data_IF_380584095474
#
_entry.id   IF_380584095474
#
_cell.length_a   1.000
_cell.length_b   1.000
_cell.length_c   1.000
_cell.angle_alpha   90.00
_cell.angle_beta   90.00
_cell.angle_gamma   90.00
#
_symmetry.space_group_name_H-M   'P 1'
#
loop_
_entity.id
_entity.type
_entity.pdbx_description
1 polymer ?
#
# COMPACT_ATOMS: atom_id res chain seq x y z
N UNK A 1 12.25 -1.77 3.70
CA UNK A 1 11.07 -2.21 4.65
C UNK A 1 11.37 -1.22 5.75
N UNK A 2 10.46 -0.80 6.51
CA UNK A 2 10.45 -0.17 7.58
C UNK A 2 11.00 -1.04 8.14
N UNK A 3 11.56 -1.13 9.75
CA UNK A 3 12.09 -2.27 10.72
C UNK A 3 10.77 -2.69 11.65
N UNK A 4 9.28 -1.94 11.97
CA UNK A 4 8.64 -2.39 12.69
C UNK A 4 7.76 -2.69 11.60
N UNK A 5 6.39 -3.37 11.90
CA UNK A 5 5.28 -4.28 11.30
C UNK A 5 4.68 -3.06 11.35
N UNK A 6 4.12 -1.91 12.11
CA UNK A 6 3.07 -0.73 12.13
C UNK A 6 3.85 0.23 11.31
N UNK A 7 5.11 0.26 11.12
CA UNK A 7 5.43 1.11 10.05
C UNK A 7 5.08 0.90 8.73
N UNK A 8 5.61 -0.63 8.38
CA UNK A 8 5.51 -1.21 6.75
C UNK A 8 4.07 -1.00 6.48
N UNK A 9 3.03 -1.17 7.87
CA UNK A 9 1.59 -1.06 6.80
C UNK A 9 1.22 -0.04 7.11
N UNK A 10 1.75 1.17 7.51
CA UNK A 10 1.61 2.81 7.13
C UNK A 10 2.61 2.86 6.15
N UNK A 11 3.21 2.53 5.94
CA UNK A 11 4.31 2.85 4.53
C UNK A 11 3.81 2.15 3.60
N UNK A 12 3.21 0.95 3.21
CA UNK A 12 2.24 0.16 2.38
C UNK A 12 1.24 0.92 1.99
N UNK A 13 0.20 1.40 2.89
CA UNK A 13 -1.11 2.05 2.68
C UNK A 13 -0.67 3.45 2.23
N UNK A 14 0.57 3.95 2.93
CA UNK A 14 0.71 5.81 1.68
C UNK A 14 1.13 5.55 0.71
N UNK A 15 1.98 4.41 0.10
CA UNK A 15 2.28 3.94 -1.40
C UNK A 15 1.06 3.62 -2.35
N UNK A 16 0.46 3.07 -1.89
CA UNK A 16 -0.97 2.71 -2.13
C UNK A 16 -2.00 4.04 -2.45
N UNK A 17 -2.12 4.84 -1.33
CA UNK A 17 -2.61 6.03 -1.25
C UNK A 17 -2.47 6.94 -2.49
N UNK A 18 -0.91 7.03 -2.79
CA UNK A 18 -0.10 7.74 -3.93
C UNK A 18 -0.40 7.52 -4.94
N UNK A 19 0.26 5.95 -5.48
CA UNK A 19 -0.58 5.01 -6.67
C UNK A 19 -1.82 6.10 -6.93
N UNK A 20 -2.65 5.63 -6.21
CA UNK A 20 -4.45 5.66 -6.27
C UNK A 20 -4.83 7.16 -6.69
N UNK A 21 -3.89 8.47 -6.10
CA UNK A 21 -4.15 9.57 -6.00
C UNK A 21 -3.64 10.09 -7.42
N UNK A 22 -2.55 9.76 -7.95
CA UNK A 22 -2.03 10.05 -9.15
C UNK A 22 -2.78 8.84 -10.37
N UNK A 23 -3.37 7.85 -10.47
CA UNK A 23 -3.70 6.89 -11.12
C UNK A 23 -2.91 6.28 -11.79
N UNK A 24 -1.74 5.83 -11.16
CA UNK A 24 -0.59 5.19 -11.06
C UNK A 24 -0.42 3.46 -11.49
N UNK A 25 -0.07 2.74 -12.21
CA UNK A 25 -0.34 1.48 -12.42
C UNK A 25 0.70 0.42 -11.57
N UNK A 26 0.08 -0.69 -10.92
CA UNK A 26 0.78 -1.80 -9.96
C UNK A 26 1.67 -2.47 -10.75
N UNK A 27 2.74 -2.68 -11.36
CA UNK A 27 3.18 -4.16 -12.14
C UNK A 27 3.05 -4.86 -11.17
N UNK A 28 3.20 -6.43 -11.93
CA UNK A 28 3.07 -7.71 -11.57
C UNK A 28 3.56 -7.62 -10.29
N UNK A 29 5.00 -7.93 -10.25
CA UNK A 29 6.01 -7.55 -8.96
C UNK A 29 5.26 -7.04 -7.95
N UNK A 30 4.80 -5.66 -8.04
CA UNK A 30 4.60 -4.97 -6.86
C UNK A 30 2.82 -5.31 -6.37
N UNK A 31 2.40 -6.00 -7.20
CA UNK A 31 0.71 -6.56 -6.97
C UNK A 31 1.24 -8.04 -5.88
N UNK A 32 2.48 -8.76 -6.43
CA UNK A 32 2.67 -9.84 -5.65
C UNK A 32 2.74 -9.62 -4.02
N UNK A 33 3.93 -8.45 -4.01
CA UNK A 33 4.58 -7.76 -2.95
C UNK A 33 3.45 -7.53 -2.07
N UNK A 34 2.25 -6.51 -2.69
CA UNK A 34 1.07 -6.04 -1.81
C UNK A 34 0.40 -7.11 -1.30
N UNK A 35 0.12 -8.33 -1.60
CA UNK A 35 -0.35 -9.85 -1.38
C UNK A 35 -0.28 -10.15 0.04
N UNK A 36 1.20 -10.36 0.13
CA UNK A 36 2.08 -10.18 1.53
C UNK A 36 1.28 -9.28 2.33
N UNK A 37 1.46 -8.18 2.43
CA UNK A 37 1.27 -7.27 3.18
C UNK A 37 -0.61 -7.65 3.87
N UNK A 38 -1.17 -7.29 2.59
CA UNK A 38 -2.69 -7.26 2.45
C UNK A 38 -3.23 -8.42 3.20
N UNK A 39 -2.85 -9.80 2.79
CA UNK A 39 -3.19 -11.44 3.61
C UNK A 39 -2.77 -11.59 4.90
N UNK A 40 -1.66 -10.51 5.20
CA UNK A 40 -0.94 -10.59 6.83
C UNK A 40 -1.19 -9.49 7.45
N UNK A 41 0.03 -8.91 7.67
CA UNK A 41 0.45 -7.95 8.64
C UNK A 41 -0.53 -6.65 8.53
N UNK A 42 -1.24 -6.39 7.19
CA UNK A 42 -1.93 -5.06 6.83
C UNK A 42 -3.38 -5.54 6.61
N UNK A 43 -4.02 -6.45 6.69
CA UNK A 43 -5.67 -7.45 6.60
C UNK A 43 -6.27 -6.07 7.13
N UNK A 44 -6.45 -5.33 7.72
CA UNK A 44 -6.98 -4.45 8.28
C UNK A 44 -6.86 -2.87 8.16
N UNK A 45 -5.79 -2.49 7.05
CA UNK A 45 -5.16 -1.46 6.70
C UNK A 45 -6.09 -0.65 6.08
N UNK A 46 -7.14 0.04 5.86
CA UNK A 46 -7.87 0.90 5.17
C UNK A 46 -7.02 2.00 4.76
N UNK A 47 -7.02 2.06 3.25
CA UNK A 47 -6.15 2.83 2.04
C UNK A 47 -7.17 4.12 1.91
N UNK A 48 -7.07 5.43 2.71
CA UNK A 48 -7.71 6.72 2.32
C UNK A 48 -6.95 7.19 1.17
N UNK A 49 -7.93 7.68 -0.02
CA UNK A 49 -6.75 8.61 -0.81
C UNK A 49 -8.09 9.56 -1.25
N UNK A 50 -7.02 10.75 -1.73
CA UNK A 50 -8.00 11.49 -2.65
C UNK A 50 -7.54 11.86 -3.87
N UNK A 51 -8.70 11.51 -5.06
CA UNK A 51 -7.85 11.95 -6.50
C UNK A 51 -6.96 13.38 -6.73
N UNK A 52 -5.69 13.06 -7.33
CA UNK A 52 -5.41 14.37 -7.91
C UNK A 52 -6.74 15.20 -9.11
N UNK A 53 -6.43 16.47 -9.06
CA UNK A 53 -7.18 17.22 -10.07
C UNK A 53 -6.68 17.18 -11.20
#
# INVERSE_FOLDING_TARGET
MPPSPEAQCRYVGEWVATKLRWQLTANNRELEALKVYAEGPCEDTVVRYTPAA
#
